data_IF_024173755187
#
_entry.id   IF_024173755187
#
_cell.length_a   1.000
_cell.length_b   1.000
_cell.length_c   1.000
_cell.angle_alpha   90.00
_cell.angle_beta   90.00
_cell.angle_gamma   90.00
#
_symmetry.space_group_name_H-M   'P 1'
#
loop_
_entity.id
_entity.type
_entity.pdbx_description
1 polymer ?
#
# COMPACT_ATOMS: atom_id res chain seq x y z
N UNK A 1 -16.27 6.64 -12.70
CA UNK A 1 -15.03 6.54 -11.67
C UNK A 1 -15.39 7.59 -10.76
N UNK A 2 -16.04 7.58 -9.39
CA UNK A 2 -16.16 8.46 -8.28
C UNK A 2 -14.96 8.89 -7.81
N UNK A 3 -14.62 10.41 -7.06
CA UNK A 3 -13.72 10.90 -6.29
C UNK A 3 -12.93 10.08 -5.18
N UNK A 4 -13.54 9.14 -4.67
CA UNK A 4 -13.07 8.18 -3.64
C UNK A 4 -11.72 7.14 -4.42
N UNK A 5 -12.74 6.61 -5.60
CA UNK A 5 -12.01 5.43 -6.06
C UNK A 5 -10.69 6.00 -5.99
N UNK A 6 -10.64 7.37 -7.20
CA UNK A 6 -9.08 8.07 -8.01
C UNK A 6 -7.99 8.24 -6.85
N UNK A 7 -8.75 9.25 -5.45
CA UNK A 7 -7.73 8.97 -4.53
C UNK A 7 -7.13 8.23 -3.90
N UNK A 8 -8.26 7.05 -3.77
CA UNK A 8 -7.43 5.61 -3.61
C UNK A 8 -6.37 5.27 -3.89
N UNK A 9 -6.70 5.30 -5.36
CA UNK A 9 -6.01 4.63 -6.47
C UNK A 9 -3.97 5.78 -6.75
N UNK A 10 -4.90 6.83 -6.37
CA UNK A 10 -3.31 8.06 -6.27
C UNK A 10 -2.62 7.53 -4.74
N UNK A 11 -2.99 7.28 -4.12
CA UNK A 11 -2.84 6.99 -2.55
C UNK A 11 -1.98 5.55 -2.96
N UNK A 12 -2.65 4.28 -3.37
CA UNK A 12 -1.78 3.20 -3.66
C UNK A 12 -0.48 3.38 -4.47
N UNK A 13 -0.51 4.51 -5.27
CA UNK A 13 0.44 4.51 -6.19
C UNK A 13 1.82 5.12 -5.18
N UNK A 14 1.45 5.97 -4.09
CA UNK A 14 2.16 6.60 -3.82
C UNK A 14 2.71 6.27 -2.80
N UNK A 15 2.01 4.84 -2.01
CA UNK A 15 2.73 4.19 -1.27
C UNK A 15 3.74 2.61 -1.68
N UNK A 16 3.32 2.17 -2.64
CA UNK A 16 3.98 1.60 -3.53
C UNK A 16 5.52 2.01 -4.07
N UNK A 17 5.65 3.31 -4.31
CA UNK A 17 6.78 4.19 -4.65
C UNK A 17 7.22 3.88 -3.21
N UNK A 18 6.69 4.46 -1.92
CA UNK A 18 7.58 4.62 -1.24
C UNK A 18 8.13 3.21 -0.55
N UNK A 19 7.38 1.78 -0.69
CA UNK A 19 7.46 0.80 0.10
C UNK A 19 8.63 0.19 -1.09
N UNK A 20 8.95 0.71 -2.18
CA UNK A 20 9.74 -0.21 -2.99
C UNK A 20 10.81 0.80 -3.23
N UNK A 21 10.84 2.31 -2.69
CA UNK A 21 11.89 2.87 -2.61
C UNK A 21 12.73 2.59 -1.50
N UNK A 22 12.44 2.07 -0.07
CA UNK A 22 12.58 1.61 1.05
C UNK A 22 12.75 0.19 0.83
N UNK A 23 12.52 -0.32 0.15
CA UNK A 23 13.33 -1.88 -0.34
C UNK A 23 14.36 -1.53 -1.52
N UNK A 24 14.58 -0.65 -2.30
CA UNK A 24 15.76 -0.37 -3.34
C UNK A 24 15.25 -0.94 -4.51
N UNK A 25 13.67 -1.38 -4.41
CA UNK A 25 13.36 -2.09 -5.57
C UNK A 25 13.10 -0.94 -6.57
N UNK A 26 13.19 -1.26 -7.83
CA UNK A 26 12.51 -0.78 -8.94
C UNK A 26 11.06 -0.75 -9.18
N UNK A 27 10.27 0.43 -9.63
CA UNK A 27 8.75 -0.23 -9.22
C UNK A 27 8.28 -0.84 -10.76
N UNK A 28 7.97 -2.18 -10.60
CA UNK A 28 7.51 -3.39 -11.52
C UNK A 28 6.44 -2.71 -12.60
N UNK A 29 6.04 -1.27 -12.61
CA UNK A 29 5.11 -0.81 -13.43
C UNK A 29 3.48 -0.69 -12.66
N UNK A 30 2.51 -0.95 -12.98
CA UNK A 30 0.88 -0.86 -12.33
C UNK A 30 0.58 -2.01 -11.44
N UNK A 31 0.91 -3.48 -12.62
CA UNK A 31 0.59 -4.74 -12.45
C UNK A 31 0.81 -5.59 -11.26
N UNK A 32 -0.10 -5.95 -10.82
CA UNK A 32 0.60 -7.16 -9.88
C UNK A 32 1.94 -6.63 -8.65
N UNK A 33 1.27 -5.32 -8.58
CA UNK A 33 2.34 -5.03 -7.24
C UNK A 33 2.32 -5.98 -5.99
N UNK A 34 1.42 -6.10 -4.83
CA UNK A 34 1.22 -7.36 -3.87
C UNK A 34 2.15 -8.23 -4.16
N UNK A 35 1.96 -9.20 -5.44
CA UNK A 35 2.60 -9.95 -5.41
C UNK A 35 4.23 -9.81 -5.66
N UNK A 36 4.46 -8.96 -6.16
CA UNK A 36 5.64 -8.23 -6.21
C UNK A 36 6.37 -7.89 -5.37
N UNK A 37 5.81 -6.90 -4.64
CA UNK A 37 6.09 -6.80 -3.31
C UNK A 37 6.58 -8.21 -2.16
N UNK A 38 5.29 -8.99 -2.02
CA UNK A 38 5.47 -10.30 -1.50
C UNK A 38 6.89 -10.80 -1.73
N UNK A 39 7.16 -10.93 -3.21
CA UNK A 39 8.51 -11.82 -3.71
C UNK A 39 9.95 -11.68 -3.29
N UNK A 40 9.39 -9.89 -3.48
CA UNK A 40 11.03 -9.38 -3.28
C UNK A 40 11.26 -8.61 -2.80
N UNK A 41 10.45 -7.52 -1.81
CA UNK A 41 10.85 -6.55 -0.45
C UNK A 41 11.41 -7.54 0.46
N UNK A 42 12.71 -7.21 1.19
CA UNK A 42 12.99 -7.88 2.20
C UNK A 42 12.17 -6.93 2.98
N UNK A 43 11.81 -5.81 3.37
CA UNK A 43 11.42 -5.26 4.42
C UNK A 43 9.60 -5.42 4.00
N UNK A 44 8.82 -5.73 4.90
CA UNK A 44 6.99 -5.39 4.56
C UNK A 44 6.59 -4.95 5.91
N UNK A 45 5.65 -4.33 5.61
CA UNK A 45 4.55 -3.68 6.57
C UNK A 45 4.15 -4.86 7.57
N UNK A 46 3.44 -5.08 8.74
CA UNK A 46 3.22 -5.98 9.44
C UNK A 46 1.72 -6.20 8.88
N UNK A 47 1.26 -7.53 8.71
CA UNK A 47 -0.14 -7.72 7.66
C UNK A 47 -0.44 -6.86 6.71
N UNK A 48 0.40 -6.89 5.65
CA UNK A 48 0.61 -6.32 4.60
C UNK A 48 -0.42 -6.64 3.80
N UNK A 49 -1.12 -8.03 3.39
CA UNK A 49 -2.25 -8.48 2.36
C UNK A 49 -3.65 -7.88 2.87
N UNK A 50 -3.41 -8.65 4.77
CA UNK A 50 -5.03 -8.00 4.81
C UNK A 50 -4.85 -6.39 4.63
N UNK A 51 -4.08 -5.76 4.95
CA UNK A 51 -4.08 -4.42 4.89
C UNK A 51 -4.63 -4.14 3.77
N UNK A 52 -3.41 -4.48 2.40
CA UNK A 52 -4.09 -4.25 1.10
C UNK A 52 -5.56 -4.65 0.68
N UNK A 53 -6.16 -6.22 1.09
CA UNK A 53 -7.46 -6.51 1.51
C UNK A 53 -8.63 -5.76 2.07
N UNK A 54 -8.02 -4.92 2.99
CA UNK A 54 -8.91 -4.23 3.53
C UNK A 54 -9.22 -2.58 2.76
N UNK A 55 -8.01 -2.29 2.09
CA UNK A 55 -8.27 -1.24 1.99
C UNK A 55 -9.21 -0.88 -0.04
N UNK A 56 -8.80 -2.49 -0.39
CA UNK A 56 -9.58 -2.64 -1.63
C UNK A 56 -11.00 -2.70 -1.50
N UNK A 57 -11.66 -3.39 -0.57
CA UNK A 57 -12.54 -4.08 -0.14
C UNK A 57 -13.35 -2.92 0.96
N UNK A 58 -13.08 -1.91 1.62
CA UNK A 58 -13.55 -1.20 2.80
C UNK A 58 -14.28 0.17 1.64
N UNK A 59 -15.29 -0.04 2.20
CA UNK A 59 -16.19 1.41 1.76
C UNK A 59 -16.70 2.38 2.95
N UNK A 60 -17.02 3.84 2.73
CA UNK A 60 -17.63 4.90 3.95
C UNK A 60 -16.29 5.53 4.50
N UNK A 61 -16.84 5.36 5.81
CA UNK A 61 -15.77 6.36 6.80
C UNK A 61 -14.27 5.57 7.39
N UNK A 62 -14.86 4.04 7.28
CA UNK A 62 -13.66 3.13 7.37
C UNK A 62 -12.44 3.15 6.73
N UNK A 63 -12.64 4.01 5.28
CA UNK A 63 -11.27 3.69 4.02
C UNK A 63 -10.40 4.59 5.31
N UNK A 64 -10.53 6.11 5.65
CA UNK A 64 -9.09 7.00 6.06
C UNK A 64 -8.32 6.19 6.61
N UNK A 65 -9.60 5.38 7.64
CA UNK A 65 -8.47 4.77 9.11
C UNK A 65 -7.34 3.77 8.28
N UNK A 66 -8.31 2.45 7.75
CA UNK A 66 -7.00 1.85 7.02
C UNK A 66 -6.60 2.32 6.35
N UNK A 67 -6.41 3.02 5.85
CA UNK A 67 -5.05 4.32 4.60
C UNK A 67 -4.09 4.24 6.02
N UNK A 68 -4.58 5.59 6.90
CA UNK A 68 -3.50 5.97 7.95
C UNK A 68 -3.10 4.84 8.56
N UNK A 69 -3.79 3.64 8.99
CA UNK A 69 -2.81 2.48 9.71
C UNK A 69 -1.85 1.66 9.01
N UNK A 70 -1.84 1.81 7.43
CA UNK A 70 -1.20 1.36 6.08
C UNK A 70 0.20 2.23 6.19
N UNK A 71 0.02 3.58 6.64
CA UNK A 71 1.14 4.93 6.63
C UNK A 71 1.75 4.10 7.79
N UNK A 72 1.22 4.44 9.18
CA UNK A 72 1.58 3.84 10.58
C UNK A 72 2.52 2.95 10.20
N UNK A 73 2.26 1.65 9.71
CA UNK A 73 2.81 0.13 9.67
C UNK A 73 4.29 0.53 8.40
N UNK A 74 3.72 1.19 7.77
CA UNK A 74 5.15 1.43 6.66
C UNK A 74 6.14 2.29 7.23
N UNK A 75 5.72 3.45 8.15
CA UNK A 75 6.89 4.45 8.83
C UNK A 75 7.52 3.22 9.79
N UNK A 76 7.05 2.48 10.54
CA UNK A 76 7.97 1.30 11.31
C UNK A 76 9.05 0.63 10.93
N UNK A 77 8.94 0.36 9.08
CA UNK A 77 9.73 -0.60 8.63
C UNK A 77 10.73 0.58 8.00
N UNK A 78 10.77 1.79 8.05
CA UNK A 78 11.84 2.73 7.88
C UNK A 78 13.14 2.95 8.87
N UNK A 79 12.29 2.53 10.14
CA UNK A 79 13.52 2.78 11.28
C UNK A 79 13.80 1.54 11.82
#
# INVERSE_FOLDING_TARGET
>A
MNSVNHRTAAFMESYFDALFAINRLLHPGEKRLVAFALSNCSKLPEDFEKDMDAALTCKGPNLPKVLSTMVEKLRAIVL
#
